data_IF_453669442938
#
_entry.id   IF_453669442938
#
_cell.length_a   1.000
_cell.length_b   1.000
_cell.length_c   1.000
_cell.angle_alpha   90.00
_cell.angle_beta   90.00
_cell.angle_gamma   90.00
#
_symmetry.space_group_name_H-M   'P 1'
#
loop_
_entity.id
_entity.type
_entity.pdbx_description
1 polymer ?
#
# COMPACT_ATOMS: atom_id res chain seq x y z
N UNK A 1 20.99 1.90 -20.66
CA UNK A 1 19.84 2.29 -19.97
C UNK A 1 19.41 0.90 -19.09
N UNK A 2 18.86 1.05 -17.75
CA UNK A 2 19.01 -0.35 -17.34
C UNK A 2 17.70 -0.85 -17.59
N UNK A 3 17.78 -2.23 -17.79
CA UNK A 3 16.76 -2.82 -18.56
C UNK A 3 15.36 -2.95 -17.22
N UNK A 4 14.36 -3.01 -17.62
CA UNK A 4 13.07 -3.36 -17.12
C UNK A 4 12.80 -4.48 -16.38
N UNK A 5 12.64 -4.68 -15.43
CA UNK A 5 12.25 -5.89 -14.95
C UNK A 5 10.86 -6.14 -14.44
N UNK A 6 10.52 -7.39 -15.58
CA UNK A 6 9.34 -7.66 -15.46
C UNK A 6 8.45 -7.92 -14.56
N UNK A 7 9.22 -8.49 -13.12
CA UNK A 7 8.62 -9.49 -12.24
C UNK A 7 8.42 -8.14 -11.41
N UNK A 8 9.11 -7.04 -11.48
CA UNK A 8 8.59 -6.10 -10.32
C UNK A 8 7.03 -5.51 -10.98
N UNK A 9 6.91 -5.19 -12.09
CA UNK A 9 5.65 -4.77 -12.57
C UNK A 9 4.54 -5.69 -12.13
N UNK A 10 5.15 -7.44 -12.71
CA UNK A 10 4.29 -8.00 -12.29
C UNK A 10 3.82 -7.91 -10.71
N UNK A 11 4.66 -7.82 -9.96
CA UNK A 11 4.17 -7.77 -8.36
C UNK A 11 3.86 -6.55 -7.72
N UNK A 12 4.31 -5.30 -8.63
CA UNK A 12 3.30 -4.09 -8.83
C UNK A 12 1.75 -4.41 -8.89
N UNK A 13 1.28 -4.85 -10.03
CA UNK A 13 0.42 -5.65 -10.61
C UNK A 13 -0.79 -6.37 -9.17
N UNK A 14 0.29 -7.51 -8.92
CA UNK A 14 -0.71 -8.10 -7.78
C UNK A 14 -0.90 -7.29 -6.91
N UNK A 15 -0.26 -6.15 -6.25
CA UNK A 15 -0.49 -5.77 -5.13
C UNK A 15 -1.65 -4.55 -5.40
N UNK A 16 -2.10 -4.16 -6.76
CA UNK A 16 -2.82 -3.71 -7.28
C UNK A 16 -4.41 -4.26 -7.37
N UNK A 17 -4.52 -5.47 -7.69
CA UNK A 17 -5.31 -6.42 -8.04
C UNK A 17 -5.46 -6.98 -5.88
N UNK A 18 -4.57 -7.08 -5.54
CA UNK A 18 -5.30 -7.63 -3.96
C UNK A 18 -5.64 -6.12 -3.52
N UNK A 19 -5.46 -5.20 -3.46
CA UNK A 19 -5.93 -3.57 -3.18
C UNK A 19 -7.39 -3.52 -3.68
N UNK A 20 -7.44 -3.94 -4.92
CA UNK A 20 -8.97 -3.69 -5.53
C UNK A 20 -9.63 -4.38 -4.93
N UNK A 21 -9.75 -5.81 -4.68
CA UNK A 21 -10.41 -6.64 -3.86
C UNK A 21 -10.48 -6.18 -2.16
N UNK A 22 -9.50 -5.35 -1.41
CA UNK A 22 -9.75 -5.58 0.08
C UNK A 22 -10.96 -3.71 -0.54
N UNK A 23 -10.60 -2.60 -1.34
CA UNK A 23 -11.76 -1.73 -1.83
C UNK A 23 -13.02 -2.59 -1.48
N UNK A 24 -13.22 -3.12 -3.28
CA UNK A 24 -14.66 -4.00 -3.13
C UNK A 24 -15.03 -4.42 -1.73
N UNK A 25 -14.12 -5.15 -1.13
CA UNK A 25 -15.15 -5.62 0.20
C UNK A 25 -15.11 -4.96 1.56
N UNK A 26 -14.60 -3.94 1.54
CA UNK A 26 -14.99 -2.95 2.50
C UNK A 26 -15.86 -1.80 2.44
N UNK A 27 -15.95 -1.56 1.06
CA UNK A 27 -16.84 -0.47 0.16
C UNK A 27 -18.38 -1.39 -0.31
N UNK A 28 -18.55 -2.30 -0.84
CA UNK A 28 -19.42 -3.27 -1.24
C UNK A 28 -20.44 -4.08 -0.40
N UNK A 29 -19.69 -4.78 0.51
CA UNK A 29 -19.92 -5.94 1.14
C UNK A 29 -19.92 -5.58 2.89
N UNK A 30 -19.51 -4.21 3.49
CA UNK A 30 -19.08 -3.52 4.22
C UNK A 30 -17.70 -4.71 5.32
N UNK A 31 -17.48 -5.68 4.97
CA UNK A 31 -16.31 -6.80 5.76
C UNK A 31 -15.54 -5.85 6.54
N UNK A 32 -15.36 -6.09 7.78
CA UNK A 32 -14.68 -5.30 8.44
C UNK A 32 -13.16 -6.32 8.38
N UNK A 33 -12.11 -5.42 8.87
CA UNK A 33 -11.23 -6.01 8.77
C UNK A 33 -10.83 -7.35 10.03
N UNK A 34 -10.82 -8.14 10.23
CA UNK A 34 -10.39 -9.42 11.39
C UNK A 34 -10.15 -10.62 10.04
N UNK A 35 -9.57 -11.48 11.64
CA UNK A 35 -8.72 -12.50 11.15
C UNK A 35 -9.27 -13.10 9.59
N UNK A 36 -10.51 -13.70 9.82
CA UNK A 36 -11.34 -14.82 9.39
C UNK A 36 -11.97 -13.84 7.96
N UNK A 37 -11.82 -12.77 7.65
CA UNK A 37 -12.32 -11.84 6.51
C UNK A 37 -11.31 -12.25 5.44
N UNK A 38 -11.91 -11.69 4.12
CA UNK A 38 -10.86 -11.48 2.91
C UNK A 38 -10.48 -10.28 2.87
N UNK A 39 -10.62 -9.56 3.68
CA UNK A 39 -9.64 -7.93 4.00
C UNK A 39 -8.29 -8.49 5.04
N UNK A 40 -8.90 -9.34 5.72
CA UNK A 40 -7.41 -9.95 6.16
C UNK A 40 -6.46 -9.98 5.47
N UNK A 41 -6.32 -11.07 4.55
CA UNK A 41 -5.35 -11.44 3.66
C UNK A 41 -5.11 -10.35 2.48
N UNK A 42 -5.95 -9.63 2.44
CA UNK A 42 -5.38 -8.14 1.60
C UNK A 42 -4.76 -7.12 2.13
N UNK A 43 -4.88 -7.64 3.63
CA UNK A 43 -3.77 -6.39 4.24
C UNK A 43 -2.35 -6.54 3.78
N UNK A 44 -2.13 -7.39 2.76
CA UNK A 44 -0.89 -8.30 2.20
C UNK A 44 -0.17 -6.53 1.22
N UNK A 45 -1.73 -6.12 0.63
CA UNK A 45 -1.23 -5.14 -0.81
C UNK A 45 -0.30 -4.30 0.13
N UNK A 46 -0.66 -3.33 1.27
CA UNK A 46 0.19 -2.56 2.08
C UNK A 46 1.38 -2.51 2.17
N UNK A 47 2.13 -3.61 2.72
CA UNK A 47 2.87 -3.83 2.96
C UNK A 47 3.79 -3.94 1.48
N UNK A 48 3.55 -4.67 0.76
CA UNK A 48 3.85 -4.79 -0.82
C UNK A 48 4.03 -3.21 -1.37
N UNK A 49 2.99 -2.38 -1.23
CA UNK A 49 2.77 -1.28 -2.07
C UNK A 49 4.10 -0.13 -1.32
N UNK A 50 3.63 -0.18 0.04
CA UNK A 50 5.76 0.86 0.29
C UNK A 50 6.97 -0.12 0.28
N UNK A 51 6.89 -0.96 0.75
CA UNK A 51 8.36 -1.84 -0.04
C UNK A 51 8.52 -1.79 -1.33
N UNK A 52 7.51 -1.82 -2.26
CA UNK A 52 7.70 -1.31 -3.59
C UNK A 52 8.42 0.06 -3.80
N UNK A 53 7.47 1.08 -3.38
CA UNK A 53 7.12 2.46 -3.26
C UNK A 53 9.05 2.59 -2.83
N UNK A 54 9.34 2.45 -1.64
CA UNK A 54 10.75 2.70 -1.59
C UNK A 54 12.19 2.02 -2.07
N UNK A 55 11.52 0.74 -2.34
CA UNK A 55 12.96 0.23 -3.47
C UNK A 55 12.74 1.39 -4.85
N UNK A 56 11.86 1.47 -5.25
CA UNK A 56 12.06 2.58 -6.35
C UNK A 56 12.43 3.99 -6.24
N UNK A 57 11.92 4.34 -4.84
CA UNK A 57 12.56 5.88 -4.60
C UNK A 57 13.87 6.08 -4.54
N UNK A 58 14.71 4.76 -4.07
CA UNK A 58 15.86 4.86 -4.10
C UNK A 58 16.96 4.88 -5.62
N UNK A 59 16.25 5.12 -6.34
CA UNK A 59 16.80 4.81 -7.62
C UNK A 59 16.54 5.79 -8.63
N UNK A 60 15.87 6.61 -8.10
CA UNK A 60 15.53 7.98 -8.73
C UNK A 60 16.72 8.92 -9.20
N UNK A 61 16.31 9.91 -10.02
CA UNK A 61 17.31 11.62 -10.18
C UNK A 61 16.09 12.16 -9.33
N UNK A 62 16.62 13.42 -9.36
CA UNK A 62 16.10 14.18 -8.74
C UNK A 62 15.03 15.20 -9.52
N UNK A 63 14.94 15.48 -10.91
CA UNK A 63 14.16 15.45 -11.73
C UNK A 63 12.83 14.07 -11.92
N UNK A 64 12.99 12.69 -12.10
CA UNK A 64 12.63 11.82 -11.88
C UNK A 64 11.72 11.64 -10.51
N UNK A 65 12.42 12.90 -9.82
CA UNK A 65 11.76 12.46 -8.17
C UNK A 65 10.51 13.30 -7.73
N UNK A 66 11.01 14.42 -8.31
CA UNK A 66 10.17 16.09 -8.58
C UNK A 66 8.41 15.14 -9.48
N UNK A 67 8.89 14.96 -10.48
CA UNK A 67 7.55 14.57 -11.72
C UNK A 67 6.54 13.64 -10.93
N UNK A 68 7.41 12.63 -10.34
CA UNK A 68 6.67 11.61 -9.39
C UNK A 68 5.79 11.88 -8.16
N UNK A 69 6.86 12.46 -7.54
CA UNK A 69 5.93 13.57 -6.20
C UNK A 69 4.61 13.95 -6.96
N UNK A 70 4.90 15.03 -8.07
CA UNK A 70 3.79 15.76 -8.48
C UNK A 70 2.70 14.62 -8.47
N UNK A 71 3.43 13.39 -9.50
CA UNK A 71 1.69 12.43 -9.81
C UNK A 71 1.71 11.87 -8.99
N UNK A 72 2.25 11.59 -7.93
CA UNK A 72 1.71 10.70 -6.77
C UNK A 72 0.34 11.62 -5.71
N UNK A 73 1.35 12.82 -5.95
CA UNK A 73 0.19 13.96 -5.00
C UNK A 73 -1.23 14.27 -5.63
N UNK A 74 -1.20 14.43 -6.97
CA UNK A 74 -2.13 15.00 -7.66
C UNK A 74 -3.32 13.40 -8.07
N UNK A 75 -2.82 12.21 -7.57
CA UNK A 75 -3.49 11.15 -7.80
C UNK A 75 -4.40 10.93 -6.06
N UNK A 76 -3.27 11.50 -4.86
CA UNK A 76 -3.74 11.15 -3.79
C UNK A 76 -5.01 11.98 -3.35
N UNK A 77 -4.78 13.54 -3.97
CA UNK A 77 -5.79 14.28 -4.07
C UNK A 77 -7.13 14.05 -4.57
N UNK A 78 -6.95 13.33 -5.39
CA UNK A 78 -8.14 12.50 -6.51
C UNK A 78 -8.55 11.86 -5.81
N UNK A 79 -8.32 10.96 -5.30
CA UNK A 79 -8.36 9.15 -4.68
C UNK A 79 -9.10 9.58 -2.76
N UNK A 80 -8.24 10.52 -2.53
CA UNK A 80 -9.14 11.90 -1.39
C UNK A 80 -10.05 11.92 -1.38
N UNK A 81 -10.44 12.75 -2.55
CA UNK A 81 -11.72 13.70 -2.66
C UNK A 81 -12.99 12.43 -2.16
N UNK A 82 -12.85 11.53 -2.50
CA UNK A 82 -13.94 10.03 -2.50
C UNK A 82 -13.58 9.39 -1.55
N UNK A 83 -12.61 9.08 -1.11
CA UNK A 83 -12.54 8.00 0.07
C UNK A 83 -12.19 8.57 1.21
N UNK A 84 -12.14 9.64 1.72
CA UNK A 84 -11.91 10.85 2.71
C UNK A 84 -13.48 10.54 2.90
N UNK A 85 -14.31 11.03 2.16
CA UNK A 85 -16.05 11.48 2.75
C UNK A 85 -16.60 10.02 2.83
N UNK A 86 -15.74 8.52 2.43
CA UNK A 86 -16.47 7.14 3.07
C UNK A 86 -15.85 6.61 4.25
N UNK A 87 -15.06 7.11 4.71
CA UNK A 87 -14.09 6.26 5.60
C UNK A 87 -13.31 7.54 6.52
N UNK A 88 -13.23 8.24 6.72
CA UNK A 88 -13.09 10.11 7.13
C UNK A 88 -11.63 9.89 7.15
N UNK A 89 -11.10 8.78 6.37
CA UNK A 89 -9.46 8.73 6.91
C UNK A 89 -8.55 9.16 5.63
N UNK A 90 -7.27 10.02 5.39
CA UNK A 90 -6.38 9.93 4.16
C UNK A 90 -6.14 8.32 4.02
N UNK A 91 -6.42 8.07 2.76
CA UNK A 91 -5.82 7.12 2.18
C UNK A 91 -3.85 6.52 1.75
N UNK A 92 -3.64 5.52 1.88
CA UNK A 92 -2.34 5.09 1.70
C UNK A 92 -1.37 6.40 1.02
N UNK A 93 -2.07 6.96 -0.20
CA UNK A 93 -1.19 7.75 -0.94
C UNK A 93 -0.92 9.17 0.34
N UNK A 94 -1.74 9.46 1.04
CA UNK A 94 -1.07 10.47 1.90
C UNK A 94 0.08 10.20 2.62
N UNK A 95 0.25 8.86 2.96
CA UNK A 95 1.58 8.70 3.70
C UNK A 95 2.50 8.46 2.69
N UNK A 96 2.16 8.13 1.21
CA UNK A 96 3.63 7.73 0.03
C UNK A 96 3.62 9.50 -0.40
N UNK A 97 2.74 10.52 -0.41
CA UNK A 97 3.00 11.78 -0.22
C UNK A 97 4.00 12.43 0.96
N UNK A 98 3.80 11.69 1.87
CA UNK A 98 4.89 12.37 3.39
C UNK A 98 6.03 11.68 3.23
N UNK A 99 6.66 10.27 2.69
CA UNK A 99 7.30 9.95 2.56
C UNK A 99 8.49 10.42 1.51
N UNK A 100 7.35 11.02 -0.12
CA UNK A 100 8.33 12.09 -1.22
C UNK A 100 8.95 12.95 -0.33
N UNK A 101 7.65 13.76 0.53
CA UNK A 101 8.43 15.18 0.65
C UNK A 101 9.90 14.61 1.98
N UNK A 102 9.60 13.87 2.80
CA UNK A 102 10.14 13.21 3.38
C UNK A 102 11.90 12.63 2.97
N UNK A 103 11.91 11.85 1.62
CA UNK A 103 12.64 11.58 0.98
C UNK A 103 13.61 12.78 0.03
N UNK A 104 12.80 14.33 -0.25
CA UNK A 104 13.11 14.87 -0.38
C UNK A 104 14.55 15.63 0.42
N UNK A 105 13.78 15.72 1.47
CA UNK A 105 14.81 16.45 2.46
C UNK A 105 16.28 15.71 3.49
N UNK A 106 15.54 14.72 3.35
CA UNK A 106 16.40 13.55 4.13
C UNK A 106 17.40 12.56 3.41
N UNK A 107 17.22 12.75 2.22
CA UNK A 107 17.96 12.13 0.61
C UNK A 107 18.08 10.59 1.67
N UNK A 108 18.72 9.81 0.94
CA UNK A 108 19.51 8.31 1.19
C UNK A 108 18.95 8.47 2.90
N UNK A 109 19.30 9.22 3.85
CA UNK A 109 18.95 9.19 5.32
C UNK A 109 17.67 7.95 5.70
N UNK A 110 16.58 8.51 4.61
CA UNK A 110 15.47 7.40 5.19
C UNK A 110 15.41 5.75 5.58
N UNK A 111 16.30 5.36 4.69
CA UNK A 111 16.46 4.10 4.42
C UNK A 111 16.56 3.75 6.05
N UNK A 112 17.36 4.35 6.89
CA UNK A 112 17.02 4.46 8.18
C UNK A 112 16.42 4.18 9.30
N UNK A 113 15.53 4.62 8.46
CA UNK A 113 13.97 4.80 9.55
C UNK A 113 13.37 3.60 9.68
N UNK A 114 13.88 2.52 9.49
CA UNK A 114 13.31 1.29 9.42
C UNK A 114 12.88 0.66 11.39
N UNK A 115 13.54 1.47 11.81
CA UNK A 115 13.37 1.26 13.63
C UNK A 115 12.16 2.30 13.97
N UNK A 116 11.35 3.22 13.11
CA UNK A 116 10.21 3.59 13.42
C UNK A 116 8.62 2.27 13.58
N UNK A 117 9.09 1.43 12.82
CA UNK A 117 8.16 0.75 13.51
C UNK A 117 7.65 0.25 14.81
N UNK A 118 8.48 0.96 15.30
CA UNK A 118 8.52 0.19 17.08
C UNK A 118 7.43 1.27 17.57
N UNK A 119 7.66 2.35 17.00
CA UNK A 119 7.25 4.08 17.12
C UNK A 119 5.51 3.85 16.58
N UNK A 120 5.16 3.18 16.36
CA UNK A 120 3.55 2.89 15.37
C UNK A 120 2.71 3.21 16.63
N UNK A 121 3.10 2.66 17.36
CA UNK A 121 1.81 3.06 18.27
C UNK A 121 1.33 4.09 19.26
N UNK A 122 2.41 5.08 19.22
CA UNK A 122 2.44 6.80 19.43
C UNK A 122 2.59 6.97 18.03
N UNK A 123 2.28 7.14 17.19
CA UNK A 123 2.21 7.93 15.90
C UNK A 123 0.95 8.64 15.98
N UNK A 124 1.08 10.22 16.16
CA UNK A 124 0.13 10.52 15.80
C UNK A 124 -0.73 10.65 14.56
N UNK A 125 -0.45 10.59 13.75
CA UNK A 125 -0.95 10.33 12.05
C UNK A 125 -1.80 9.28 11.80
N UNK A 126 -1.97 8.11 13.00
CA UNK A 126 -3.37 7.39 13.11
C UNK A 126 -4.34 7.84 13.10
N UNK A 127 -4.66 8.99 13.61
CA UNK A 127 -5.66 9.39 13.63
C UNK A 127 -6.75 10.12 12.23
N UNK A 128 -5.57 10.42 11.64
CA UNK A 128 -5.86 10.90 10.18
C UNK A 128 -5.93 9.87 8.83
N UNK A 129 -4.59 9.24 8.69
CA UNK A 129 -3.95 8.21 7.98
C UNK A 129 -4.49 7.15 8.31
N UNK A 130 -5.19 6.35 7.28
CA UNK A 130 -5.62 5.12 7.01
C UNK A 130 -4.37 4.25 7.65
N UNK A 131 -2.87 4.44 7.20
CA UNK A 131 -1.62 3.83 7.50
C UNK A 131 -0.70 5.00 8.05
N UNK A 132 -0.08 4.42 9.03
CA UNK A 132 0.14 5.43 10.01
C UNK A 132 2.22 6.05 8.95
N UNK A 133 2.44 7.20 9.28
CA UNK A 133 3.47 7.42 8.51
C UNK A 133 4.71 6.36 9.08
N UNK A 134 4.95 6.46 10.23
CA UNK A 134 5.94 5.36 11.16
C UNK A 134 5.97 3.79 10.27
N UNK A 135 4.49 3.53 10.39
CA UNK A 135 4.44 2.25 9.42
C UNK A 135 4.73 2.50 7.95
N UNK A 136 4.32 3.02 7.33
CA UNK A 136 4.58 2.95 5.99
C UNK A 136 6.38 3.67 5.93
N UNK A 137 6.96 4.22 6.26
CA UNK A 137 7.96 4.75 6.55
C UNK A 137 9.30 4.08 6.77
N UNK A 138 8.85 2.86 7.85
CA UNK A 138 9.98 1.71 7.96
C UNK A 138 9.69 0.49 7.12
N UNK A 139 8.61 0.49 6.43
CA UNK A 139 8.55 -0.80 5.49
C UNK A 139 9.37 -0.12 4.05
N UNK A 140 8.87 1.33 3.78
CA UNK A 140 9.57 1.79 2.74
C UNK A 140 10.99 1.69 2.71
N UNK A 141 11.86 2.13 3.81
CA UNK A 141 13.54 1.98 4.39
C UNK A 141 13.60 0.73 4.70
N UNK A 142 12.94 -0.16 4.58
CA UNK A 142 13.01 -1.91 3.96
C UNK A 142 13.24 -1.92 2.64
N UNK A 143 12.75 -1.47 1.81
CA UNK A 143 12.43 -1.45 0.35
C UNK A 143 13.87 -0.90 -0.31
N UNK A 144 13.96 0.15 0.51
CA UNK A 144 15.33 1.11 0.03
C UNK A 144 16.48 0.07 0.27
N UNK A 145 16.99 -0.37 1.55
CA UNK A 145 17.55 -1.13 2.02
C UNK A 145 18.03 -2.88 1.35
N UNK A 146 16.56 -3.17 0.35
CA UNK A 146 16.68 -4.74 -0.37
C UNK A 146 17.52 -4.05 -1.70
N UNK A 147 17.26 -2.73 -2.01
CA UNK A 147 17.92 -2.34 -3.52
C UNK A 147 19.46 -2.25 -3.25
N UNK A 148 19.59 -2.01 -1.43
CA UNK A 148 21.32 -2.04 -1.84
C UNK A 148 21.68 -3.23 -1.71
N UNK A 149 20.89 -4.27 -1.78
CA UNK A 149 21.22 -5.95 -1.85
C UNK A 149 20.78 -6.16 -0.34
N UNK A 150 20.59 -5.77 0.70
CA UNK A 150 20.58 -6.54 2.29
C UNK A 150 19.28 -7.38 2.39
N UNK A 151 19.48 -8.21 2.67
CA UNK A 151 18.71 -9.48 2.92
C UNK A 151 17.53 -9.53 3.33
N UNK A 152 16.52 -9.94 2.70
CA UNK A 152 15.40 -10.24 2.74
C UNK A 152 14.56 -10.51 4.54
N UNK A 153 15.59 -11.20 5.45
CA UNK A 153 15.24 -11.24 6.25
C UNK A 153 15.43 -10.29 7.83
N UNK A 154 15.92 -9.05 7.02
CA UNK A 154 15.73 -7.64 7.85
C UNK A 154 14.01 -7.71 7.76
N UNK A 155 13.12 -8.88 7.35
CA UNK A 155 11.90 -8.30 7.59
C UNK A 155 11.30 -8.99 9.03
N UNK A 156 12.45 -9.83 9.51
CA UNK A 156 11.69 -10.42 10.93
C UNK A 156 11.81 -9.36 11.94
N UNK A 157 12.25 -8.34 11.72
CA UNK A 157 12.31 -7.15 12.49
C UNK A 157 10.66 -6.51 12.99
N UNK A 158 9.84 -6.56 11.75
CA UNK A 158 8.70 -6.39 11.72
C UNK A 158 7.78 -7.52 12.71
N UNK A 159 8.12 -8.57 13.28
CA UNK A 159 7.44 -9.63 14.31
C UNK A 159 7.57 -8.68 15.44
N UNK A 160 8.39 -7.60 15.55
CA UNK A 160 8.01 -7.07 17.30
C UNK A 160 7.29 -6.38 17.30
N UNK A 161 6.89 -5.23 16.64
CA UNK A 161 5.70 -4.09 16.34
C UNK A 161 4.61 -5.10 15.80
N UNK A 162 4.21 -6.45 15.36
CA UNK A 162 3.05 -6.89 15.06
C UNK A 162 2.88 -7.21 16.66
N UNK A 163 3.45 -7.31 17.25
CA UNK A 163 3.04 -7.98 18.69
C UNK A 163 2.37 -6.93 20.00
N UNK A 164 2.91 -5.40 19.52
CA UNK A 164 2.89 -4.40 20.36
C UNK A 164 1.21 -3.73 19.37
N UNK A 165 1.61 -3.78 18.30
CA UNK A 165 0.38 -3.38 17.93
C UNK A 165 -1.06 -3.69 18.16
N UNK A 166 -2.38 -3.38 17.92
CA UNK A 166 -3.55 -3.51 17.53
C UNK A 166 -3.93 -3.72 16.39
N UNK A 167 -5.23 -4.70 15.98
CA UNK A 167 -5.61 -4.28 15.01
C UNK A 167 -6.29 -3.12 14.42
N UNK A 168 -6.38 -2.89 13.05
CA UNK A 168 -5.75 -3.38 11.72
C UNK A 168 -4.58 -3.59 11.60
N UNK A 169 -3.75 -2.28 11.91
CA UNK A 169 -2.21 -1.90 11.51
C UNK A 169 -1.58 -3.22 11.77
N UNK A 170 -1.60 -4.04 12.88
CA UNK A 170 -0.59 -5.05 13.13
C UNK A 170 -0.79 -6.18 12.16
N UNK A 171 -1.79 -6.59 11.38
CA UNK A 171 -1.78 -8.12 9.87
C UNK A 171 -0.89 -6.85 9.10
N UNK A 172 -0.72 -5.37 8.95
CA UNK A 172 0.25 -4.85 8.00
C UNK A 172 1.69 -5.48 8.73
N UNK A 173 2.27 -5.45 9.85
CA UNK A 173 3.59 -6.14 10.34
C UNK A 173 3.41 -7.59 10.05
N UNK A 174 2.41 -8.01 10.31
CA UNK A 174 2.66 -9.66 9.76
C UNK A 174 2.83 -10.11 8.59
N UNK A 175 2.19 -9.63 7.49
CA UNK A 175 2.51 -9.82 5.95
C UNK A 175 3.96 -9.13 5.75
N UNK A 176 4.73 -8.43 6.63
CA UNK A 176 5.71 -7.76 5.88
C UNK A 176 7.16 -8.87 5.57
N UNK A 177 7.18 -9.79 6.20
CA UNK A 177 7.98 -10.93 6.03
C UNK A 177 7.89 -11.97 4.52
N UNK A 178 6.27 -12.01 4.16
CA UNK A 178 5.96 -12.18 2.98
C UNK A 178 5.89 -11.39 1.55
N UNK A 179 5.95 -10.20 2.28
CA UNK A 179 5.92 -9.12 1.17
C UNK A 179 7.13 -8.58 1.02
N UNK A 180 8.09 -9.11 1.51
CA UNK A 180 9.55 -8.64 1.69
C UNK A 180 10.41 -9.95 0.68
N UNK A 181 9.72 -11.18 0.87
CA UNK A 181 10.44 -12.30 0.08
C UNK A 181 9.80 -12.41 -1.23
N UNK A 182 8.25 -11.61 -1.48
CA UNK A 182 7.65 -11.46 -2.89
C UNK A 182 9.04 -10.47 -3.45
N UNK A 183 9.09 -9.32 -2.96
CA UNK A 183 9.72 -8.39 -3.54
C UNK A 183 11.57 -9.31 -3.81
N UNK A 184 12.06 -10.13 -3.23
CA UNK A 184 13.22 -10.62 -3.11
C UNK A 184 12.92 -11.29 -4.47
N UNK A 185 12.25 -12.15 -4.40
CA UNK A 185 12.67 -13.25 -5.38
C UNK A 185 12.18 -12.38 -6.53
N UNK A 186 10.97 -11.28 -6.69
CA UNK A 186 10.67 -10.68 -7.91
C UNK A 186 12.03 -10.16 -8.75
N UNK A 187 13.11 -9.88 -7.68
CA UNK A 187 14.33 -8.93 -8.55
C UNK A 187 15.12 -10.19 -8.36
N UNK A 188 14.93 -11.30 -8.07
CA UNK A 188 16.01 -12.72 -8.32
C UNK A 188 15.33 -13.34 -9.86
N UNK A 189 13.76 -13.22 -10.03
CA UNK A 189 13.56 -13.94 -11.52
C UNK A 189 13.00 -12.45 -12.20
N UNK A 190 13.94 -11.92 -12.63
CA UNK A 190 13.87 -10.91 -13.35
C UNK A 190 12.81 -10.90 -14.74
N UNK A 191 12.62 -12.45 -15.44
CA UNK A 191 12.16 -12.35 -16.79
C UNK A 191 10.35 -13.18 -16.42
N UNK A 192 10.17 -13.24 -15.33
CA UNK A 192 8.57 -13.82 -14.53
C UNK A 192 7.62 -12.74 -14.80
N UNK A 193 6.61 -13.02 -15.27
CA UNK A 193 5.08 -12.33 -15.69
C UNK A 193 4.11 -12.76 -16.01
N UNK A 194 2.94 -12.11 -15.73
CA UNK A 194 1.54 -12.36 -16.63
C UNK A 194 1.87 -11.11 -17.14
N UNK A 195 1.47 -10.80 -18.21
CA UNK A 195 1.62 -9.67 -19.20
C UNK A 195 0.16 -8.99 -19.01
N UNK A 196 -0.74 -9.28 -18.40
CA UNK A 196 -1.71 -8.52 -18.14
C UNK A 196 -1.80 -7.60 -16.39
N UNK A 197 -1.38 -8.85 -15.86
CA UNK A 197 -0.95 -8.36 -14.30
C UNK A 197 0.15 -7.31 -14.53
N UNK A 198 1.03 -7.29 -15.44
CA UNK A 198 2.64 -6.57 -15.55
C UNK A 198 2.23 -5.27 -16.30
N UNK A 199 1.10 -5.20 -16.93
CA UNK A 199 0.22 -3.90 -17.43
C UNK A 199 -0.14 -3.08 -16.38
N UNK A 200 -1.09 -3.70 -15.56
CA UNK A 200 -1.23 -2.65 -14.18
C UNK A 200 -0.09 -2.18 -13.68
N UNK A 201 0.69 -2.84 -13.36
CA UNK A 201 2.32 -2.51 -12.32
C UNK A 201 3.05 -1.80 -13.04
N UNK A 202 3.13 -1.32 -14.88
CA UNK A 202 3.77 -0.64 -15.65
C UNK A 202 2.99 1.01 -15.52
N UNK A 203 2.04 0.62 -15.41
CA UNK A 203 1.12 1.96 -14.75
C UNK A 203 0.29 2.11 -13.34
N UNK A 204 1.34 2.34 -11.99
CA UNK A 204 0.16 1.54 -11.34
C UNK A 204 -0.17 2.92 -10.73
N UNK A 205 -0.06 4.11 -10.56
CA UNK A 205 -0.81 5.19 -10.53
C UNK A 205 -2.12 5.02 -11.33
N UNK A 206 -2.47 5.37 -12.00
CA UNK A 206 -3.56 5.23 -13.08
C UNK A 206 -4.48 4.00 -12.88
N UNK A 207 -3.87 2.71 -12.76
CA UNK A 207 -3.90 1.63 -12.54
C UNK A 207 -5.04 1.62 -11.06
N UNK A 208 -4.36 2.37 -10.39
CA UNK A 208 -4.78 2.92 -9.18
C UNK A 208 -5.91 3.19 -9.04
N UNK A 209 -5.83 4.71 -9.45
CA UNK A 209 -7.38 5.15 -9.89
C UNK A 209 -8.12 4.49 -10.12
N UNK A 210 -8.25 3.93 -11.56
CA UNK A 210 -8.94 3.01 -11.90
C UNK A 210 -9.57 1.80 -11.40
N UNK A 211 -8.59 1.00 -10.56
CA UNK A 211 -9.56 0.02 -9.73
C UNK A 211 -10.08 0.75 -8.61
N UNK A 212 -9.93 2.29 -8.02
CA UNK A 212 -10.62 2.40 -7.37
C UNK A 212 -12.04 3.34 -7.79
N UNK A 213 -12.30 4.01 -8.88
CA UNK A 213 -13.52 3.74 -9.45
C UNK A 213 -13.88 2.68 -9.84
N UNK A 214 -13.69 1.49 -10.37
CA UNK A 214 -14.02 0.23 -10.66
C UNK A 214 -14.86 -0.28 -9.24
N UNK A 215 -14.19 -0.06 -8.37
CA UNK A 215 -14.92 -0.66 -6.97
C UNK A 215 -15.74 0.34 -6.39
N UNK A 216 -15.92 1.11 -6.46
CA UNK A 216 -16.86 2.29 -6.32
C UNK A 216 -18.19 1.57 -7.16
N UNK A 217 -18.23 2.09 -8.44
CA UNK A 217 -19.17 1.58 -9.42
C UNK A 217 -19.81 0.35 -9.28
N UNK A 218 -19.01 -0.55 -8.91
CA UNK A 218 -19.21 -2.33 -8.79
C UNK A 218 -20.24 -2.23 -7.61
N UNK A 219 -19.60 -1.45 -6.39
CA UNK A 219 -20.61 -1.04 -4.91
C UNK A 219 -21.83 -0.68 -5.26
N UNK A 220 -21.74 0.32 -6.25
CA UNK A 220 -23.17 1.14 -6.61
C UNK A 220 -23.52 0.12 -7.15
N UNK A 221 -23.29 -0.81 -8.50
CA UNK A 221 -24.21 -1.63 -8.79
C UNK A 221 -24.90 -2.97 -7.64
N UNK A 222 -24.20 -3.40 -6.81
CA UNK A 222 -24.34 -4.24 -5.59
C UNK A 222 -25.43 -3.88 -4.90
N UNK A 223 -25.24 -2.47 -4.70
CA UNK A 223 -26.35 -1.86 -3.48
C UNK A 223 -27.30 -2.22 -4.69
N UNK A 224 -27.86 -1.26 -5.88
CA UNK A 224 -28.71 -1.42 -7.12
C UNK A 224 -29.51 -2.93 -6.76
N UNK A 225 -28.69 -3.83 -6.91
CA UNK A 225 -29.37 -4.90 -7.41
C UNK A 225 -29.95 -6.02 -6.13
N UNK A 226 -29.20 -5.28 -4.92
CA UNK A 226 -29.11 -6.82 -4.00
C UNK A 226 -29.64 -5.77 -2.43
N UNK A 227 -29.77 -4.09 -1.97
CA UNK A 227 -30.09 -3.44 -1.19
C UNK A 227 -31.67 -2.93 -1.35
N UNK A 228 -32.17 -2.77 -2.38
CA UNK A 228 -33.49 -2.64 -2.85
C UNK A 228 -34.39 -4.01 -2.12
N UNK A 229 -33.46 -5.53 -1.65
CA UNK A 229 -34.17 -6.41 -0.83
C UNK A 229 -33.72 -6.11 0.40
N UNK A 230 -33.14 -5.51 0.86
CA UNK A 230 -32.81 -4.76 2.85
C UNK A 230 -33.67 -4.28 3.36
N UNK A 231 -34.36 -4.50 4.25
CA UNK A 231 -35.09 -3.69 4.73
C UNK A 231 -34.44 -3.06 5.78
N UNK A 232 -34.99 -1.69 5.85
CA UNK A 232 -34.09 -0.50 6.55
C UNK A 232 -33.54 -0.89 8.05
N UNK A 233 -32.02 -1.48 8.21
CA UNK A 233 -31.62 -1.90 9.49
C UNK A 233 -30.95 -0.44 10.05
N UNK A 234 -32.02 0.41 11.22
CA UNK A 234 -31.77 1.56 11.99
C UNK A 234 -30.24 1.04 12.26
N UNK A 235 -29.26 1.74 11.98
CA UNK A 235 -27.65 1.95 12.44
C UNK A 235 -28.38 2.55 13.84
N UNK A 236 -28.04 1.68 15.05
CA UNK A 236 -28.10 2.07 16.25
C UNK A 236 -25.99 2.44 16.27
N UNK A 237 -25.82 3.85 16.60
CA UNK A 237 -24.54 4.74 16.04
C UNK A 237 -24.24 4.34 17.98
#
# INVERSE_FOLDING_TARGET
>A
MKKRIRSLDFLRGVAIIIMFIDHFAGIALLDPINPTTIRFLTRLAEPLFALLFGYFLHSRSKDKLVKRGIEVTAVAILVNLFYYSLIGRFEILGSFVLMVVAYFFLGNIIKWLLPLALLTPWDPTIAFLDYPITLVASQAALGMLMREGKDWRLSLFFIIPFLLMRPPWSYSFLFMPLATYMLAWAVKNKGYGNSFVEILGRYPLMSYVMQFIAAVALSAIYYALFTSYVPTVTVVR
#
